data_IF_297801785569
#
_entry.id   IF_297801785569
#
_cell.length_a   1.000
_cell.length_b   1.000
_cell.length_c   1.000
_cell.angle_alpha   90.00
_cell.angle_beta   90.00
_cell.angle_gamma   90.00
#
_symmetry.space_group_name_H-M   'P 1'
#
loop_
_entity.id
_entity.type
_entity.pdbx_description
1 polymer ?
#
# COMPACT_ATOMS: atom_id res chain seq x y z
N UNK A 1 -38.28 1.55 -35.25
CA UNK A 1 -37.51 1.81 -34.29
C UNK A 1 -37.79 1.75 -32.98
N UNK A 2 -38.03 0.92 -31.79
CA UNK A 2 -38.48 1.34 -30.39
C UNK A 2 -37.65 1.59 -30.00
N UNK A 3 -37.97 3.64 -29.82
CA UNK A 3 -37.60 4.49 -29.45
C UNK A 3 -37.90 4.61 -27.90
N UNK A 4 -37.28 4.39 -27.08
CA UNK A 4 -38.14 4.78 -24.92
C UNK A 4 -38.10 5.89 -25.23
N UNK A 5 -39.51 6.41 -25.46
CA UNK A 5 -39.99 7.74 -25.20
C UNK A 5 -40.83 8.54 -24.08
N UNK A 6 -40.00 8.04 -22.58
CA UNK A 6 -40.33 8.44 -21.85
C UNK A 6 -39.03 9.27 -21.28
N UNK A 7 -38.97 10.69 -21.03
CA UNK A 7 -37.73 11.42 -20.70
C UNK A 7 -37.19 10.80 -19.14
N UNK A 8 -35.74 10.57 -19.34
CA UNK A 8 -35.32 9.94 -18.75
C UNK A 8 -34.50 11.00 -17.42
N UNK A 9 -35.13 11.78 -16.44
CA UNK A 9 -34.79 12.66 -15.68
C UNK A 9 -32.96 12.17 -15.23
N UNK A 10 -32.66 13.25 -14.59
CA UNK A 10 -31.22 12.85 -13.76
C UNK A 10 -30.24 12.12 -14.15
N UNK A 11 -29.36 12.32 -15.60
CA UNK A 11 -28.40 11.04 -15.63
C UNK A 11 -28.48 9.66 -16.41
N UNK A 12 -29.62 9.13 -16.34
CA UNK A 12 -30.35 7.88 -16.83
C UNK A 12 -29.61 7.48 -18.11
N UNK A 13 -29.56 6.61 -18.08
CA UNK A 13 -29.21 5.72 -19.91
C UNK A 13 -30.30 4.46 -19.36
N UNK A 14 -30.97 4.90 -20.81
CA UNK A 14 -32.25 3.90 -21.01
C UNK A 14 -32.11 3.22 -22.27
N UNK A 15 -31.82 2.02 -21.75
CA UNK A 15 -31.32 1.10 -22.90
C UNK A 15 -32.20 0.05 -23.25
N UNK A 16 -32.63 -0.71 -24.22
CA UNK A 16 -33.77 -1.47 -24.31
C UNK A 16 -33.06 -3.08 -24.44
N UNK A 17 -33.67 -3.44 -23.58
CA UNK A 17 -33.97 -5.08 -22.92
C UNK A 17 -34.71 -5.98 -24.06
N UNK A 18 -33.40 -6.41 -24.93
CA UNK A 18 -34.07 -7.05 -25.87
C UNK A 18 -34.60 -8.75 -25.38
N UNK A 19 -34.64 -8.86 -24.53
CA UNK A 19 -34.54 -10.53 -23.78
C UNK A 19 -35.80 -10.63 -23.08
N UNK A 20 -35.95 -9.08 -22.40
CA UNK A 20 -37.51 -8.98 -21.66
C UNK A 20 -38.55 -8.03 -22.12
N UNK A 21 -37.79 -7.70 -23.28
CA UNK A 21 -38.85 -6.68 -24.36
C UNK A 21 -39.16 -5.54 -23.85
N UNK A 22 -38.05 -4.91 -22.21
CA UNK A 22 -38.93 -3.50 -21.60
C UNK A 22 -37.40 -2.54 -21.78
N UNK A 23 -38.11 -1.37 -21.64
CA UNK A 23 -36.85 -0.19 -21.30
C UNK A 23 -36.18 -0.61 -19.66
N UNK A 24 -34.81 -0.92 -19.80
CA UNK A 24 -34.71 -0.77 -18.39
C UNK A 24 -33.73 0.03 -17.89
N UNK A 25 -33.97 0.89 -17.08
CA UNK A 25 -33.34 2.43 -16.54
C UNK A 25 -32.29 1.68 -15.84
N UNK A 26 -31.01 2.09 -16.70
CA UNK A 26 -29.81 2.06 -15.78
C UNK A 26 -29.08 3.68 -15.16
N UNK A 27 -29.30 3.71 -13.60
CA UNK A 27 -28.89 4.63 -13.19
C UNK A 27 -27.38 4.29 -12.84
N UNK A 28 -26.56 5.73 -13.46
CA UNK A 28 -25.00 5.62 -13.04
C UNK A 28 -24.47 5.68 -11.29
N UNK A 29 -23.60 5.20 -10.83
CA UNK A 29 -23.48 4.94 -10.21
C UNK A 29 -23.29 6.61 -9.18
N UNK A 30 -23.59 7.47 -7.88
CA UNK A 30 -23.99 6.26 -7.20
C UNK A 30 -25.35 6.05 -6.74
N UNK A 31 -26.16 6.50 -8.26
CA UNK A 31 -27.49 6.08 -7.99
C UNK A 31 -28.75 4.75 -8.21
N UNK A 32 -29.79 4.44 -7.55
CA UNK A 32 -30.38 3.76 -7.32
C UNK A 32 -31.84 4.17 -7.34
N UNK A 33 -33.00 2.75 -7.57
CA UNK A 33 -34.15 2.69 -7.46
C UNK A 33 -34.69 2.78 -8.76
N UNK A 34 -36.03 2.54 -9.45
CA UNK A 34 -36.85 2.57 -10.17
C UNK A 34 -36.41 3.95 -11.30
N UNK A 35 -36.43 4.79 -10.56
CA UNK A 35 -36.15 6.75 -11.07
C UNK A 35 -34.70 6.89 -10.99
N UNK A 36 -33.89 5.87 -10.18
CA UNK A 36 -32.73 6.77 -10.06
C UNK A 36 -32.62 7.46 -8.77
N UNK A 37 -33.64 7.77 -8.06
CA UNK A 37 -33.63 9.16 -6.86
C UNK A 37 -33.35 8.35 -5.52
N UNK A 38 -32.79 7.38 -5.52
CA UNK A 38 -32.22 7.06 -3.87
C UNK A 38 -30.67 7.10 -4.74
N UNK A 39 -29.87 7.38 -3.37
CA UNK A 39 -28.18 7.03 -3.48
C UNK A 39 -28.35 5.96 -2.47
N UNK A 40 -26.93 4.90 -2.89
CA UNK A 40 -26.73 4.11 -2.40
C UNK A 40 -25.14 4.28 -2.10
N UNK A 41 -24.47 3.83 -0.92
CA UNK A 41 -23.66 3.54 -0.26
C UNK A 41 -22.56 2.78 -0.77
N UNK A 42 -21.84 3.07 -1.12
CA UNK A 42 -20.50 1.89 -2.04
C UNK A 42 -19.04 1.97 -1.18
N UNK A 43 -18.63 0.85 -1.28
CA UNK A 43 -17.67 0.89 -0.71
C UNK A 43 -16.66 -0.48 -2.11
N UNK A 44 -15.17 0.35 -2.20
CA UNK A 44 -14.26 -0.02 -2.89
C UNK A 44 -13.01 -0.97 -2.16
N UNK A 45 -12.85 -1.88 -1.74
CA UNK A 45 -12.27 -2.30 -1.15
C UNK A 45 -10.92 -3.31 -2.01
N UNK A 46 -9.66 -2.34 -2.06
CA UNK A 46 -8.42 -2.96 -2.71
C UNK A 46 -7.58 -4.04 -2.10
N UNK A 47 -7.23 -4.86 -2.24
CA UNK A 47 -6.28 -5.63 -1.44
C UNK A 47 -5.22 -6.44 -2.29
N UNK A 48 -4.48 -7.23 -1.33
CA UNK A 48 -3.15 -7.57 -2.37
C UNK A 48 -3.14 -8.94 -3.13
N UNK A 49 -4.92 -8.90 -3.69
CA UNK A 49 -5.51 -10.10 -4.46
C UNK A 49 -4.82 -11.20 -4.41
N UNK A 50 -4.88 -11.28 -3.19
CA UNK A 50 -4.07 -12.77 -2.57
C UNK A 50 -1.97 -13.07 -2.94
N UNK A 51 -1.74 -11.73 -3.84
CA UNK A 51 -0.80 -12.09 -3.67
C UNK A 51 0.40 -11.83 -2.43
N UNK A 52 2.19 -12.75 -2.29
CA UNK A 52 2.81 -12.79 -1.60
C UNK A 52 3.85 -12.63 -1.80
N UNK A 53 4.98 -12.05 -0.66
CA UNK A 53 6.36 -11.54 -1.42
C UNK A 53 6.89 -10.63 -1.75
N UNK A 54 7.42 -10.36 -2.72
CA UNK A 54 8.44 -9.32 -3.13
C UNK A 54 7.93 -8.76 -4.40
N UNK A 55 6.69 -9.51 -5.13
CA UNK A 55 6.43 -9.12 -6.60
C UNK A 55 4.70 -8.53 -6.48
N UNK A 56 4.43 -8.09 -6.58
CA UNK A 56 2.64 -7.94 -6.76
C UNK A 56 1.49 -8.92 -7.56
N UNK A 57 -0.04 -8.77 -7.30
CA UNK A 57 -0.65 -8.98 -8.07
C UNK A 57 -0.42 -9.43 -9.32
N UNK A 58 -0.54 -10.72 -10.13
CA UNK A 58 -0.46 -11.06 -11.59
C UNK A 58 -2.35 -11.03 -12.28
N UNK A 59 -3.12 -11.43 -11.35
CA UNK A 59 -4.35 -11.26 -11.54
C UNK A 59 -5.73 -10.74 -10.57
N UNK A 60 -6.63 -10.64 -11.17
CA UNK A 60 -7.78 -9.69 -10.60
C UNK A 60 -9.35 -10.71 -10.32
N UNK A 61 -8.37 -11.59 -10.02
CA UNK A 61 -9.44 -12.74 -9.79
C UNK A 61 -10.23 -13.06 -8.63
N UNK A 62 -9.86 -12.04 -7.39
CA UNK A 62 -10.34 -11.76 -6.23
C UNK A 62 -11.12 -10.67 -6.22
N UNK A 63 -11.62 -10.49 -7.49
CA UNK A 63 -12.73 -9.19 -7.19
C UNK A 63 -13.50 -9.36 -8.15
N UNK A 64 -13.93 -10.91 -8.39
CA UNK A 64 -15.27 -11.39 -9.12
C UNK A 64 -16.07 -11.25 -7.69
N UNK A 65 -17.80 -11.33 -8.40
CA UNK A 65 -18.63 -10.89 -7.43
C UNK A 65 -18.42 -9.67 -6.20
N UNK A 66 -17.65 -8.87 -6.78
CA UNK A 66 -17.55 -7.56 -5.77
C UNK A 66 -17.75 -6.10 -6.74
N UNK A 67 -17.74 -5.13 -6.13
CA UNK A 67 -17.89 -4.00 -6.84
C UNK A 67 -16.58 -3.55 -7.75
N UNK A 68 -15.85 -4.02 -7.52
CA UNK A 68 -14.13 -3.85 -8.45
C UNK A 68 -14.65 -4.96 -9.64
N UNK A 69 -15.54 -5.82 -9.68
CA UNK A 69 -15.42 -6.95 -10.94
C UNK A 69 -15.27 -6.34 -11.98
N UNK A 70 -14.30 -6.15 -12.94
CA UNK A 70 -13.97 -5.61 -14.12
C UNK A 70 -13.59 -4.28 -14.75
N UNK A 71 -13.33 -4.07 -13.32
CA UNK A 71 -12.97 -2.41 -13.37
C UNK A 71 -11.79 -1.64 -12.94
N UNK A 72 -11.11 -2.63 -12.79
CA UNK A 72 -9.37 -2.86 -12.15
C UNK A 72 -8.88 -3.59 -13.10
N UNK A 73 -7.45 -2.87 -13.63
CA UNK A 73 -6.58 -3.77 -14.32
C UNK A 73 -5.36 -3.35 -13.96
N UNK A 74 -4.72 -4.26 -14.00
CA UNK A 74 -3.03 -4.75 -13.54
C UNK A 74 -2.08 -4.27 -14.36
N UNK A 75 -0.79 -3.90 -13.39
CA UNK A 75 0.24 -3.19 -14.63
C UNK A 75 1.59 -3.21 -13.61
N UNK A 76 1.59 -4.22 -13.93
CA UNK A 76 2.97 -4.77 -12.84
C UNK A 76 3.07 -5.15 -11.57
N UNK A 77 1.73 -5.50 -11.28
CA UNK A 77 1.30 -5.70 -9.84
C UNK A 77 0.77 -4.41 -8.96
N UNK A 78 0.76 -3.21 -9.93
CA UNK A 78 -0.25 -2.09 -9.51
C UNK A 78 -1.46 -2.17 -10.14
N UNK A 79 -2.60 -1.86 -9.33
CA UNK A 79 -3.58 -1.46 -9.42
C UNK A 79 -4.38 -0.37 -10.10
N UNK A 80 -4.88 -0.51 -11.26
CA UNK A 80 -5.49 0.72 -12.19
C UNK A 80 -7.11 0.44 -12.08
N UNK A 81 -7.42 1.69 -11.33
CA UNK A 81 -9.06 2.28 -11.15
C UNK A 81 -9.31 3.35 -11.03
N UNK A 82 -10.47 3.37 -12.44
CA UNK A 82 -11.19 4.68 -12.76
C UNK A 82 -12.32 5.15 -11.91
N UNK A 83 -12.17 6.30 -11.04
CA UNK A 83 -12.73 6.65 -10.16
C UNK A 83 -14.42 6.88 -11.21
N UNK A 84 -15.22 6.30 -10.64
CA UNK A 84 -17.00 5.85 -11.44
C UNK A 84 -17.78 7.38 -11.30
N UNK A 85 -17.67 8.26 -10.16
CA UNK A 85 -18.32 9.42 -9.93
C UNK A 85 -18.15 10.31 -9.21
N UNK A 86 -17.95 11.25 -9.45
CA UNK A 86 -17.06 12.55 -8.82
C UNK A 86 -18.64 12.89 -7.16
N UNK A 87 -17.43 12.74 -5.94
CA UNK A 87 -18.36 13.29 -4.87
C UNK A 87 -16.85 13.00 -3.57
N UNK A 88 -17.21 13.38 -2.55
CA UNK A 88 -16.35 12.78 -1.43
C UNK A 88 -16.32 11.47 -1.19
N UNK A 89 -15.02 11.28 -0.87
CA UNK A 89 -14.76 10.06 -0.55
C UNK A 89 -14.43 9.35 0.79
N UNK A 90 -14.46 8.35 1.48
CA UNK A 90 -13.87 8.05 3.00
C UNK A 90 -12.98 7.16 2.93
N UNK A 91 -11.10 7.69 3.26
CA UNK A 91 -10.36 7.02 2.33
C UNK A 91 -9.96 6.54 3.53
N UNK A 92 -9.45 5.16 3.37
CA UNK A 92 -8.64 4.31 4.67
C UNK A 92 -7.54 3.52 4.00
N UNK A 93 -6.68 3.76 4.07
CA UNK A 93 -5.17 3.76 3.90
C UNK A 93 -4.54 2.59 4.93
N UNK A 94 -3.74 1.14 4.52
CA UNK A 94 -3.11 0.29 5.21
C UNK A 94 -1.71 -0.17 4.88
N UNK A 95 -0.74 0.36 5.18
CA UNK A 95 0.66 -0.22 5.16
C UNK A 95 0.86 -1.80 5.41
N UNK A 96 1.38 -2.75 5.23
CA UNK A 96 1.52 -4.35 5.67
C UNK A 96 2.58 -4.20 6.91
N UNK A 97 2.08 -5.22 7.32
CA UNK A 97 3.21 -5.33 8.62
C UNK A 97 4.15 -6.38 8.27
N UNK A 98 5.18 -6.20 8.71
CA UNK A 98 6.53 -6.66 8.53
C UNK A 98 6.35 -8.08 8.91
N UNK A 99 7.23 -9.16 8.78
CA UNK A 99 7.03 -10.56 8.91
C UNK A 99 7.95 -11.21 10.06
N UNK A 100 7.34 -12.07 11.05
CA UNK A 100 7.43 -12.54 12.00
C UNK A 100 8.78 -13.30 11.87
N UNK A 101 9.71 -13.26 12.92
CA UNK A 101 10.84 -14.36 13.24
C UNK A 101 10.83 -14.80 14.95
N UNK A 102 12.14 -14.71 15.62
CA UNK A 102 12.04 -14.68 16.68
C UNK A 102 11.60 -13.56 17.48
N UNK A 103 11.73 -12.20 16.86
CA UNK A 103 11.15 -11.12 17.20
C UNK A 103 9.41 -11.10 16.32
N UNK A 104 8.91 -10.16 17.03
CA UNK A 104 7.50 -9.73 16.67
C UNK A 104 7.87 -8.73 14.69
N UNK A 105 7.52 -8.77 14.03
CA UNK A 105 7.42 -7.89 13.16
C UNK A 105 6.50 -6.66 13.40
N UNK A 106 6.98 -5.39 13.10
CA UNK A 106 6.11 -4.02 13.12
C UNK A 106 4.55 -4.46 12.44
N UNK A 107 4.05 -3.55 12.96
CA UNK A 107 2.23 -3.19 12.36
C UNK A 107 2.27 -2.33 11.04
N UNK A 108 1.36 -2.21 9.63
CA UNK A 108 1.44 -1.34 9.21
C UNK A 108 0.67 -0.09 9.81
N UNK A 109 1.21 1.11 9.12
CA UNK A 109 0.27 2.23 9.29
C UNK A 109 -0.55 2.29 8.77
N UNK A 110 -1.76 3.08 9.46
CA UNK A 110 -2.87 3.33 8.68
C UNK A 110 -3.43 4.86 8.86
N UNK A 111 -3.56 5.27 7.51
CA UNK A 111 -4.21 6.52 7.14
C UNK A 111 -5.41 7.16 6.64
N UNK A 112 -6.29 7.85 7.30
CA UNK A 112 -7.39 7.57 6.73
C UNK A 112 -8.48 9.15 6.90
N UNK A 113 -9.39 9.89 6.36
CA UNK A 113 -10.23 11.13 6.19
C UNK A 113 -10.81 10.95 4.60
N UNK A 114 -10.98 12.15 4.30
CA UNK A 114 -11.94 12.19 3.60
C UNK A 114 -11.30 13.44 1.76
N UNK A 115 -11.64 12.99 0.48
CA UNK A 115 -10.97 12.85 -0.69
C UNK A 115 -12.11 13.52 -1.33
N UNK A 116 -12.15 14.41 -2.66
CA UNK A 116 -12.98 14.78 -3.44
C UNK A 116 -12.06 13.93 -4.48
N UNK A 117 -12.70 13.17 -5.31
CA UNK A 117 -11.71 12.21 -6.48
C UNK A 117 -13.39 12.87 -7.51
N UNK A 118 -12.55 13.05 -8.41
CA UNK A 118 -13.43 13.26 -9.83
C UNK A 118 -14.10 12.16 -10.35
N UNK A 119 -15.10 11.95 -11.10
CA UNK A 119 -15.69 11.29 -12.29
C UNK A 119 -14.22 11.06 -13.23
N UNK A 120 -13.78 9.88 -14.18
CA UNK A 120 -12.98 9.41 -14.62
C UNK A 120 -11.52 10.07 -14.51
N UNK A 121 -10.98 10.25 -13.20
CA UNK A 121 -10.10 9.91 -12.71
C UNK A 121 -9.35 9.10 -12.49
N UNK A 122 -7.69 8.64 -13.04
CA UNK A 122 -7.22 7.77 -13.06
C UNK A 122 -6.46 7.12 -11.54
N UNK A 123 -6.31 6.34 -10.62
CA UNK A 123 -5.91 6.09 -9.81
C UNK A 123 -4.85 4.57 -10.18
N UNK A 124 -3.60 4.92 -9.89
CA UNK A 124 -3.23 3.68 -9.53
C UNK A 124 -2.60 3.42 -8.03
N UNK A 125 -3.05 2.01 -7.58
CA UNK A 125 -3.50 1.44 -6.11
C UNK A 125 -2.05 -0.13 -5.89
N UNK A 126 -0.71 0.97 -5.14
CA UNK A 126 0.21 -0.46 -5.17
C UNK A 126 -0.37 -0.78 -3.63
N UNK A 127 -0.67 -1.98 -3.45
CA UNK A 127 -1.17 -2.42 -2.17
C UNK A 127 0.10 -3.31 -1.66
N UNK A 128 0.11 -2.50 -0.34
CA UNK A 128 1.63 -3.20 0.35
C UNK A 128 1.51 -4.76 0.49
N UNK A 129 2.17 -5.89 0.48
CA UNK A 129 2.28 -6.86 1.11
C UNK A 129 2.95 -7.06 2.17
N UNK A 130 2.39 -8.27 2.93
CA UNK A 130 3.16 -8.48 4.59
C UNK A 130 4.68 -9.20 4.11
N UNK A 131 5.61 -8.40 4.46
CA UNK A 131 7.22 -9.25 4.85
C UNK A 131 7.11 -10.93 5.72
N UNK A 132 7.77 -11.61 4.52
CA UNK A 132 8.04 -13.23 4.81
C UNK A 132 8.66 -13.30 6.02
N UNK A 133 8.50 -13.82 7.07
CA UNK A 133 9.94 -15.17 7.32
C UNK A 133 10.60 -15.45 6.70
N UNK A 134 11.59 -15.31 7.51
CA UNK A 134 13.37 -15.93 7.13
C UNK A 134 13.58 -17.12 8.12
N UNK A 135 15.04 -17.69 7.41
CA UNK A 135 15.06 -18.75 8.45
C UNK A 135 15.37 -17.93 10.18
N UNK A 136 16.03 -16.69 10.71
CA UNK A 136 16.08 -16.16 11.25
C UNK A 136 15.83 -14.41 11.19
N UNK A 137 15.81 -13.79 10.16
CA UNK A 137 15.55 -12.45 10.40
C UNK A 137 14.17 -12.68 9.32
N UNK A 138 13.63 -12.07 9.56
CA UNK A 138 12.07 -11.30 8.59
C UNK A 138 12.47 -10.03 7.69
N UNK A 139 11.67 -10.34 6.97
CA UNK A 139 11.44 -9.41 5.59
C UNK A 139 10.34 -7.95 6.52
N UNK A 140 10.76 -6.70 5.98
CA UNK A 140 10.19 -5.61 6.23
C UNK A 140 8.78 -5.75 5.23
N UNK A 141 7.17 -5.46 5.96
CA UNK A 141 6.20 -5.26 5.24
C UNK A 141 6.64 -3.80 4.02
N UNK A 142 5.73 -3.87 3.07
CA UNK A 142 5.12 -3.24 1.91
C UNK A 142 4.17 -1.71 2.25
N UNK A 143 4.73 -0.59 1.93
CA UNK A 143 3.87 0.86 2.06
C UNK A 143 2.94 0.58 1.00
N UNK A 144 1.67 0.90 1.37
CA UNK A 144 0.79 1.17 0.24
C UNK A 144 0.35 2.28 -0.20
N UNK A 145 0.19 2.91 -1.37
CA UNK A 145 0.34 3.82 -2.39
C UNK A 145 -1.18 4.57 -3.22
N UNK A 146 -1.49 5.49 -2.62
CA UNK A 146 -2.68 5.70 -3.89
C UNK A 146 -2.47 7.06 -4.76
N UNK A 147 -2.10 6.90 -5.91
CA UNK A 147 -1.41 7.93 -6.92
C UNK A 147 -2.22 8.44 -8.15
N UNK A 148 -2.45 9.41 -8.19
CA UNK A 148 -3.54 9.65 -9.18
C UNK A 148 -2.51 10.09 -10.39
N UNK A 149 -3.01 10.12 -11.49
CA UNK A 149 -2.33 10.23 -12.95
C UNK A 149 -1.57 11.79 -12.87
N UNK A 150 0.02 11.53 -13.52
CA UNK A 150 0.98 12.42 -13.81
C UNK A 150 1.68 12.19 -12.40
N UNK A 151 1.74 10.75 -11.52
CA UNK A 151 2.62 10.76 -10.17
C UNK A 151 2.16 11.32 -9.21
N UNK A 152 0.76 12.17 -9.18
CA UNK A 152 0.92 12.56 -7.90
C UNK A 152 0.17 12.11 -6.85
N UNK A 153 0.79 11.42 -5.91
CA UNK A 153 0.94 11.45 -4.39
C UNK A 153 -0.41 11.67 -3.40
N UNK A 154 -1.17 11.13 -3.64
CA UNK A 154 -2.40 11.22 -3.14
C UNK A 154 -2.54 10.70 -1.57
N UNK A 155 -1.93 9.80 -1.21
CA UNK A 155 -1.82 8.90 0.07
C UNK A 155 -0.55 8.00 -0.06
N UNK A 156 -0.05 7.70 1.29
CA UNK A 156 0.74 6.77 1.28
C UNK A 156 0.71 5.74 3.04
N UNK A 157 0.86 4.93 3.47
CA UNK A 157 0.70 4.31 4.42
C UNK A 157 1.73 3.08 4.38
N UNK A 158 2.78 3.67 5.54
CA UNK A 158 3.56 2.88 5.62
C UNK A 158 3.54 1.70 6.02
N UNK A 159 4.55 0.56 5.84
CA UNK A 159 4.89 -1.01 5.97
C UNK A 159 5.43 -0.87 7.46
N UNK A 160 5.10 -1.74 8.25
CA UNK A 160 5.94 -2.16 9.38
C UNK A 160 7.60 -3.08 9.21
N UNK A 161 8.70 -3.27 10.42
CA UNK A 161 9.94 -3.38 10.04
C UNK A 161 9.95 -4.66 10.20
N UNK A 162 10.67 -5.36 9.78
CA UNK A 162 10.74 -7.03 9.79
C UNK A 162 11.43 -7.52 11.13
N UNK A 163 11.04 -8.65 11.76
CA UNK A 163 11.75 -9.32 13.59
C UNK A 163 12.46 -9.54 12.89
N UNK A 164 14.02 -9.82 13.96
CA UNK A 164 15.42 -10.33 14.40
C UNK A 164 15.41 -11.54 14.65
N UNK A 165 16.39 -12.29 14.90
CA UNK A 165 16.45 -13.34 14.85
C UNK A 165 17.68 -13.77 16.15
N UNK A 166 18.37 -12.78 16.46
CA UNK A 166 19.14 -12.73 18.03
C UNK A 166 18.77 -12.38 18.88
N UNK A 167 19.36 -12.59 20.02
CA UNK A 167 18.96 -12.80 21.64
C UNK A 167 18.63 -11.60 21.94
N UNK A 168 19.65 -10.31 21.18
CA UNK A 168 18.79 -8.93 21.87
C UNK A 168 18.13 -8.47 20.80
N UNK A 169 17.57 -8.87 19.30
CA UNK A 169 17.18 -8.61 19.22
C UNK A 169 15.66 -8.08 19.07
N UNK A 170 15.14 -6.47 18.55
CA UNK A 170 13.76 -5.89 18.95
C UNK A 170 12.92 -6.39 18.44
N UNK A 171 11.78 -6.25 18.45
CA UNK A 171 10.59 -5.75 17.66
C UNK A 171 10.58 -5.20 16.11
N UNK A 172 10.31 -5.46 15.04
CA UNK A 172 10.53 -4.20 13.82
C UNK A 172 9.55 -3.07 14.37
N UNK A 173 9.81 -1.57 14.50
CA UNK A 173 8.91 -0.77 14.28
C UNK A 173 7.93 -0.92 13.43
N UNK A 174 6.50 -0.51 14.15
CA UNK A 174 5.51 -0.66 13.24
C UNK A 174 5.55 0.96 12.11
N UNK A 175 4.63 1.01 11.33
CA UNK A 175 4.36 2.03 10.30
C UNK A 175 4.27 2.92 10.46
N UNK A 176 5.32 4.57 10.47
CA UNK A 176 5.38 5.66 11.21
C UNK A 176 3.89 5.84 10.16
N UNK A 177 3.53 7.06 11.54
CA UNK A 177 2.35 8.24 10.95
C UNK A 177 3.07 9.24 10.34
N UNK A 178 4.29 9.15 11.09
CA UNK A 178 4.78 10.99 10.44
C UNK A 178 5.99 10.58 8.94
N UNK A 179 5.88 11.74 8.00
CA UNK A 179 6.35 11.42 6.74
C UNK A 179 7.74 10.62 6.87
N UNK A 180 8.46 10.43 7.87
CA UNK A 180 9.98 10.13 8.44
C UNK A 180 9.83 8.48 8.90
N UNK A 181 10.74 7.66 7.65
CA UNK A 181 10.67 6.24 8.60
C UNK A 181 11.22 6.47 9.90
N UNK A 182 10.99 5.56 10.62
CA UNK A 182 11.78 5.30 11.66
C UNK A 182 13.46 4.38 11.92
N UNK A 183 14.73 4.37 12.29
CA UNK A 183 15.46 3.25 12.96
C UNK A 183 16.42 3.16 11.49
N UNK A 184 16.97 4.70 11.37
CA UNK A 184 17.72 5.15 10.33
C UNK A 184 17.23 5.06 8.81
N UNK A 185 15.83 5.41 9.10
CA UNK A 185 14.25 5.76 7.96
C UNK A 185 14.78 7.26 7.35
N UNK A 186 14.15 6.89 6.01
CA UNK A 186 14.28 8.02 5.14
C UNK A 186 13.78 9.12 5.59
N UNK A 187 13.46 10.20 5.29
CA UNK A 187 12.78 11.54 4.84
C UNK A 187 12.72 11.97 3.66
N UNK A 188 11.64 12.61 3.36
CA UNK A 188 10.94 13.33 2.33
C UNK A 188 10.92 12.41 1.03
N UNK A 189 10.59 11.11 0.82
CA UNK A 189 10.26 10.28 -0.08
C UNK A 189 11.70 9.46 -0.08
N UNK A 190 12.62 9.50 0.34
CA UNK A 190 14.01 8.68 0.40
C UNK A 190 13.90 7.44 1.19
N UNK A 191 14.47 6.32 0.40
CA UNK A 191 14.75 5.13 1.10
C UNK A 191 15.47 4.99 2.53
N UNK A 192 15.39 3.90 3.56
CA UNK A 192 15.60 3.93 4.42
C UNK A 192 17.61 3.49 4.24
N UNK A 193 18.36 3.91 5.44
CA UNK A 193 19.08 2.98 5.25
C UNK A 193 20.01 1.59 6.35
N UNK A 194 20.71 1.16 6.01
CA UNK A 194 21.21 0.00 6.90
C UNK A 194 22.63 0.44 8.03
N UNK A 195 22.63 0.76 9.16
CA UNK A 195 23.56 1.25 10.15
C UNK A 195 24.14 -0.04 10.26
N UNK A 196 25.17 -0.98 10.50
CA UNK A 196 25.47 -2.27 11.14
C UNK A 196 27.29 -2.13 11.86
N UNK A 197 27.20 -2.87 12.68
CA UNK A 197 28.31 -2.95 13.09
C UNK A 197 29.48 -4.18 13.02
N UNK A 198 28.76 -5.06 12.29
CA UNK A 198 29.34 -5.84 11.58
C UNK A 198 28.79 -6.37 9.57
N UNK A 199 29.71 -7.37 9.10
CA UNK A 199 28.82 -7.76 7.41
C UNK A 199 27.77 -7.73 7.50
N UNK A 200 26.60 -6.86 7.42
CA UNK A 200 25.39 -7.08 6.88
C UNK A 200 25.06 -6.73 5.30
N UNK A 201 23.88 -7.68 4.82
CA UNK A 201 23.09 -7.07 3.55
C UNK A 201 21.33 -7.28 3.94
N UNK A 202 20.83 -6.78 5.17
CA UNK A 202 19.42 -6.51 5.40
C UNK A 202 19.62 -5.52 4.62
N UNK A 203 18.38 -5.11 4.06
CA UNK A 203 17.30 -4.46 3.39
C UNK A 203 16.94 -3.04 3.77
N UNK A 204 17.70 -1.93 3.70
CA UNK A 204 16.22 -1.08 4.54
C UNK A 204 14.98 -1.14 3.55
N UNK A 205 13.96 -0.80 3.94
CA UNK A 205 13.00 -0.27 2.94
C UNK A 205 13.00 0.76 1.96
N UNK A 206 12.30 0.82 0.78
CA UNK A 206 12.01 2.04 0.12
C UNK A 206 11.04 3.11 0.47
N UNK A 207 11.52 4.27 0.05
CA UNK A 207 10.53 4.87 0.17
C UNK A 207 9.39 5.57 -1.42
N UNK A 208 8.95 6.88 -1.39
CA UNK A 208 8.26 7.03 -2.60
C UNK A 208 9.12 7.18 -4.28
N UNK A 209 10.49 7.99 -3.84
CA UNK A 209 11.14 8.42 -4.94
C UNK A 209 12.73 7.70 -4.66
N UNK A 210 13.19 7.34 -3.80
CA UNK A 210 14.52 6.29 -3.62
C UNK A 210 14.43 4.83 -3.10
N UNK A 211 14.82 3.85 -3.53
CA UNK A 211 15.29 2.88 -3.17
C UNK A 211 16.08 2.75 -1.59
N UNK A 212 15.40 1.66 -0.44
CA UNK A 212 16.43 1.64 0.16
C UNK A 212 18.00 1.25 -0.61
N UNK A 213 18.82 1.20 0.79
CA UNK A 213 20.23 0.81 0.67
C UNK A 213 20.12 -0.55 1.70
N UNK A 214 21.89 -0.84 1.24
CA UNK A 214 22.22 -1.89 1.98
C UNK A 214 23.63 -1.11 2.75
N UNK A 215 24.10 -1.98 3.81
CA UNK A 215 25.57 -1.67 4.27
C UNK A 215 26.23 -2.80 4.12
N UNK A 216 27.60 -2.57 3.52
CA UNK A 216 28.62 -3.93 3.57
C UNK A 216 29.32 -3.79 4.74
N UNK A 217 29.47 -3.06 5.54
CA UNK A 217 30.64 -2.61 6.49
C UNK A 217 30.14 -2.16 7.73
N UNK A 218 31.04 -2.48 8.77
CA UNK A 218 30.84 -2.02 10.43
C UNK A 218 30.82 -0.48 10.66
N UNK A 219 30.33 0.32 10.09
CA UNK A 219 30.30 1.34 10.26
C UNK A 219 29.03 2.00 9.77
N UNK A 220 28.19 3.15 10.65
CA UNK A 220 26.90 3.91 10.39
C UNK A 220 27.49 5.45 9.47
N UNK A 221 28.79 5.35 9.39
CA UNK A 221 29.28 6.70 8.66
C UNK A 221 30.09 6.30 6.99
N UNK A 222 29.52 5.26 6.66
CA UNK A 222 29.70 4.27 5.39
C UNK A 222 28.92 4.50 4.79
N UNK A 223 29.24 5.13 3.73
CA UNK A 223 27.68 5.10 2.43
C UNK A 223 27.00 4.36 2.50
N UNK A 224 25.73 4.08 2.36
CA UNK A 224 24.90 3.16 1.86
C UNK A 224 24.69 2.68 0.79
N UNK A 225 24.68 1.54 0.25
CA UNK A 225 24.77 1.10 -1.67
C UNK A 225 23.83 0.39 -1.71
N UNK A 226 23.12 0.02 -3.05
CA UNK A 226 22.16 -0.26 -3.71
C UNK A 226 22.44 -1.79 -3.89
N UNK A 227 21.29 -2.67 -3.32
CA UNK A 227 21.58 -4.39 -3.14
C UNK A 227 19.89 -4.96 -3.72
N UNK A 228 20.39 -6.08 -3.41
CA UNK A 228 18.42 -6.87 -3.84
C UNK A 228 17.71 -7.16 -2.68
N UNK A 229 18.79 -6.61 -1.45
CA UNK A 229 18.19 -7.05 -0.47
C UNK A 229 17.08 -5.39 0.14
N UNK A 230 17.45 -5.07 -0.92
CA UNK A 230 16.78 -3.18 -0.74
C UNK A 230 15.76 -3.55 -0.85
N UNK A 231 14.45 -2.42 -0.65
CA UNK A 231 13.22 -2.73 -1.82
C UNK A 231 13.58 -1.64 -2.35
N UNK A 232 12.66 -1.58 -3.63
CA UNK A 232 12.97 -0.35 -5.05
C UNK A 232 11.43 0.24 -4.11
N UNK A 233 11.73 1.28 -4.87
CA UNK A 233 10.98 2.89 -4.47
C UNK A 233 9.51 2.68 -5.43
N UNK A 234 8.24 3.58 -4.80
CA UNK A 234 7.50 3.19 -5.73
C UNK A 234 7.83 3.73 -7.27
N UNK A 235 8.24 4.87 -7.46
CA UNK A 235 9.01 5.71 -8.91
C UNK A 235 9.16 4.18 -9.34
N UNK A 236 9.93 3.10 -8.96
CA UNK A 236 10.52 2.33 -9.52
C UNK A 236 9.86 0.80 -9.33
N UNK A 237 8.93 1.03 -9.26
CA UNK A 237 8.13 -0.31 -9.59
C UNK A 237 7.79 -1.09 -8.04
N UNK A 238 8.46 -0.66 -7.19
CA UNK A 238 7.74 -0.92 -5.47
C UNK A 238 8.21 -2.28 -5.06
N UNK A 239 8.89 -3.23 -6.09
CA UNK A 239 9.80 -4.38 -5.59
C UNK A 239 10.15 -4.30 -4.06
N UNK A 240 9.62 -5.10 -3.44
CA UNK A 240 10.46 -5.92 -2.19
C UNK A 240 12.18 -6.36 -2.50
N UNK A 241 12.54 -6.12 -1.59
CA UNK A 241 13.80 -7.07 -0.97
C UNK A 241 13.90 -8.27 -1.16
N UNK A 242 14.43 -9.02 -1.90
CA UNK A 242 15.13 -10.45 -2.18
C UNK A 242 16.17 -10.78 -1.13
N UNK A 243 15.84 -11.60 -0.27
CA UNK A 243 16.94 -12.20 0.64
C UNK A 243 16.65 -13.53 1.74
N UNK A 244 16.99 -14.04 2.49
CA UNK A 244 16.44 -14.99 3.83
C UNK A 244 15.28 -14.70 4.05
N UNK A 245 14.31 -13.63 4.37
CA UNK A 245 13.04 -13.16 4.64
C UNK A 245 12.85 -11.74 3.82
N UNK A 246 12.27 -12.41 2.49
CA UNK A 246 11.58 -11.57 1.51
C UNK A 246 10.90 -10.23 1.83
N UNK A 247 11.27 -9.42 1.36
CA UNK A 247 10.75 -8.10 1.65
C UNK A 247 9.03 -7.70 1.13
N UNK A 248 7.92 -6.88 1.51
CA UNK A 248 6.91 -7.24 1.15
C UNK A 248 6.96 -5.88 -0.25
N UNK A 249 6.24 -6.90 -1.19
CA UNK A 249 5.60 -5.59 -2.09
C UNK A 249 5.44 -4.48 -1.67
N UNK A 250 5.75 -2.97 -2.34
CA UNK A 250 5.53 -1.76 -1.78
C UNK A 250 7.09 -1.35 -0.88
N UNK A 251 8.04 -2.03 -1.68
CA UNK A 251 9.16 -1.95 -1.25
C UNK A 251 9.78 -1.91 0.21
N UNK A 252 8.61 -3.25 0.81
CA UNK A 252 9.86 -3.75 1.82
C UNK A 252 11.24 -4.46 1.68
N UNK A 253 12.00 -4.03 2.75
CA UNK A 253 13.58 -5.15 2.84
C UNK A 253 13.55 -6.03 3.17
N UNK A 254 14.22 -7.04 2.42
CA UNK A 254 14.69 -8.30 2.92
C UNK A 254 15.44 -8.21 4.12
N UNK A 255 15.49 -9.46 5.01
CA UNK A 255 16.24 -9.86 6.07
C UNK A 255 17.42 -10.86 5.80
N UNK A 256 18.39 -10.25 5.99
CA UNK A 256 19.71 -10.85 5.83
C UNK A 256 20.52 -11.90 7.16
N UNK A 257 20.47 -13.07 6.93
CA UNK A 257 20.90 -14.02 8.32
C UNK A 257 19.71 -13.55 9.92
N UNK A 258 20.40 -12.98 10.87
CA UNK A 258 18.91 -13.03 12.08
C UNK A 258 18.56 -11.50 11.87
N UNK A 259 18.75 -10.57 10.71
CA UNK A 259 18.77 -8.65 10.87
C UNK A 259 17.38 -9.01 10.04
N UNK A 260 16.80 -7.97 10.45
CA UNK A 260 15.06 -7.70 10.05
C UNK A 260 15.52 -6.72 9.02
N UNK A 261 14.67 -6.86 8.04
CA UNK A 261 14.32 -5.64 7.28
C UNK A 261 13.07 -4.67 6.84
N UNK A 262 13.95 -3.27 6.70
CA UNK A 262 13.15 -2.08 7.08
C UNK A 262 11.81 -2.10 6.12
N UNK A 263 10.59 -1.45 6.81
CA UNK A 263 8.87 -1.35 5.99
C UNK A 263 9.08 -0.56 4.98
N UNK A 264 8.61 -0.64 3.98
CA UNK A 264 8.40 0.35 3.22
C UNK A 264 7.46 1.51 3.16
N UNK A 265 7.58 2.35 1.80
CA UNK A 265 6.46 3.62 2.59
C UNK A 265 6.93 4.76 1.87
N UNK A 266 5.90 5.88 2.12
CA UNK A 266 6.68 7.48 1.61
C UNK A 266 7.83 8.02 1.89
N UNK A 267 8.38 7.00 3.08
CA UNK A 267 9.71 7.25 3.53
C UNK A 267 9.90 5.74 3.67
N UNK A 268 10.85 5.28 3.38
CA UNK A 268 11.75 3.78 4.22
C UNK A 268 12.20 3.85 5.00
N UNK A 269 11.87 2.69 5.84
CA UNK A 269 12.51 2.29 7.29
C UNK A 269 13.96 1.84 6.77
N UNK A 270 14.88 2.21 8.00
CA UNK A 270 16.21 1.47 7.58
C UNK A 270 16.24 0.46 8.73
N UNK A 271 17.84 -0.40 8.94
CA UNK A 271 17.99 -1.42 9.78
C UNK A 271 18.99 -0.71 10.86
N UNK A 272 19.16 -0.88 12.16
CA UNK A 272 20.23 -0.82 12.99
C UNK A 272 20.20 -2.44 13.41
N UNK A 273 21.99 -2.41 13.18
CA UNK A 273 22.05 -4.15 13.02
C UNK A 273 23.22 -4.27 14.31
N UNK A 274 23.65 -4.99 15.05
CA UNK A 274 24.96 -5.24 15.98
C UNK A 274 25.56 -6.65 16.06
N UNK A 275 26.47 -6.97 16.50
CA UNK A 275 26.71 -7.96 17.11
C UNK A 275 25.81 -9.22 17.73
N UNK A 276 24.48 -8.79 17.95
CA UNK A 276 24.08 -9.48 19.32
C UNK A 276 22.29 -9.29 18.89
N UNK A 277 22.55 -8.32 17.64
CA UNK A 277 20.88 -7.74 17.17
C UNK A 277 20.54 -6.55 16.61
N UNK A 278 19.54 -6.77 16.51
CA UNK A 278 19.24 -6.02 15.27
C UNK A 278 17.50 -5.58 15.96
N UNK A 279 17.22 -3.92 15.24
CA UNK A 279 16.09 -3.45 15.01
C UNK A 279 15.72 -3.19 13.78
N UNK A 280 14.52 -3.38 13.15
CA UNK A 280 14.13 -2.89 12.03
C UNK A 280 13.04 -1.45 11.74
N UNK A 281 12.91 -0.86 11.12
CA UNK A 281 12.33 0.79 10.89
C UNK A 281 11.37 0.90 10.31
N UNK A 282 10.17 0.82 10.60
CA UNK A 282 8.74 0.95 9.67
C UNK A 282 9.07 2.20 8.68
N UNK A 283 8.17 1.98 7.89
CA UNK A 283 7.78 3.23 6.71
C UNK A 283 6.90 4.56 7.48
N UNK A 284 7.20 5.89 6.51
CA UNK A 284 6.88 6.78 6.93
C UNK A 284 5.54 6.73 6.34
N UNK A 285 4.60 7.52 6.53
CA UNK A 285 3.02 8.05 5.57
C UNK A 285 3.30 9.05 5.09
N UNK A 286 2.26 9.33 3.96
CA UNK A 286 2.22 10.44 3.73
C UNK A 286 0.52 10.63 3.52
N UNK A 287 0.38 12.47 3.83
CA UNK A 287 -1.18 12.95 3.30
C UNK A 287 -1.37 14.20 3.24
N UNK A 288 -1.70 14.83 2.20
CA UNK A 288 -2.04 16.41 2.10
C UNK A 288 -2.80 16.33 3.41
N UNK A 289 -2.18 18.09 3.36
CA UNK A 289 -2.28 18.74 4.65
C UNK A 289 -3.90 18.97 5.12
N UNK A 290 -4.52 18.63 6.34
CA UNK A 290 -6.02 19.11 6.38
C UNK A 290 -7.19 18.44 6.18
N UNK A 291 -6.95 17.17 5.31
CA UNK A 291 -7.92 16.14 4.79
C UNK A 291 -7.89 14.85 4.95
N UNK A 292 -6.86 14.45 5.78
CA UNK A 292 -6.32 12.91 5.43
C UNK A 292 -5.32 13.51 7.04
N UNK A 293 -5.54 12.13 7.93
CA UNK A 293 -4.44 12.09 9.33
C UNK A 293 -4.37 10.73 9.50
N UNK A 294 -2.87 10.30 10.07
CA UNK A 294 -2.72 9.26 10.42
C UNK A 294 -4.23 8.57 11.71
N UNK A 295 -4.24 7.66 11.66
CA UNK A 295 -5.15 6.76 12.71
C UNK A 295 -4.64 6.54 14.22
N UNK A 296 -4.67 5.98 14.83
CA UNK A 296 -4.15 5.47 16.53
C UNK A 296 -4.22 3.85 16.39
N UNK A 297 -4.82 3.30 15.16
CA UNK A 297 -4.73 1.78 14.61
C UNK A 297 -3.89 1.84 14.02
N UNK A 298 -3.56 -0.23 13.82
CA UNK A 298 -2.46 -0.10 13.31
C UNK A 298 -3.01 -1.36 12.48
N UNK A 299 -2.25 -1.76 11.28
CA UNK A 299 -2.50 -3.00 10.64
C UNK A 299 -1.36 -4.36 10.71
N UNK A 300 -2.70 -5.18 11.12
CA UNK A 300 -1.77 -6.49 10.98
C UNK A 300 -1.84 -7.67 10.14
N UNK A 301 -1.21 -7.57 8.96
CA UNK A 301 -1.21 -8.42 7.89
C UNK A 301 -0.83 -7.38 6.35
N UNK A 302 -1.82 -8.29 5.75
CA UNK A 302 -1.45 -6.80 4.23
C UNK A 302 -1.84 -5.63 4.67
N UNK A 303 -1.55 -5.11 3.18
CA UNK A 303 -2.21 -4.04 3.24
C UNK A 303 -3.70 -3.55 2.59
N UNK A 304 -4.30 -2.68 2.57
CA UNK A 304 -5.14 -2.61 1.55
C UNK A 304 -5.42 -0.73 1.37
N UNK A 305 -6.40 -0.69 0.77
CA UNK A 305 -7.52 0.69 0.18
C UNK A 305 -8.70 0.68 0.48
N UNK A 306 -9.64 1.09 1.77
CA UNK A 306 -10.72 1.33 1.05
C UNK A 306 -11.03 2.87 1.08
N UNK A 307 -11.89 3.29 -0.42
CA UNK A 307 -13.04 3.99 -0.53
C UNK A 307 -13.76 3.74 -0.38
N UNK A 308 -14.25 4.56 0.40
CA UNK A 308 -16.08 4.25 0.84
C UNK A 308 -16.85 5.49 0.23
N UNK A 309 -18.16 5.89 -0.19
CA UNK A 309 -19.09 6.86 -0.63
C UNK A 309 -20.29 6.31 0.53
N UNK A 310 -20.54 7.54 1.02
CA UNK A 310 -21.80 7.47 2.09
C UNK A 310 -22.99 8.94 1.33
N UNK A 311 -24.05 8.67 1.57
CA UNK A 311 -24.55 10.27 1.85
C UNK A 311 -24.45 11.19 3.00
N UNK A 312 -23.69 10.91 4.36
CA UNK A 312 -23.58 11.85 4.83
C UNK A 312 -22.03 12.65 4.76
N UNK A 313 -21.49 12.61 3.37
CA UNK A 313 -20.13 13.21 3.41
C UNK A 313 -20.67 14.07 2.35
N UNK A 314 -21.51 14.38 1.35
CA UNK A 314 -22.48 15.08 0.63
C UNK A 314 -23.55 15.84 0.47
#
# INVERSE_FOLDING_TARGET
EVSCSRKCQNGMKCQYDYDTRQCQRRCEPPYTGIDCNQLQAISFRFTTLGAQGNSGPISTAEYVNTSLQGTVTLDKGVQIWRVPFTANYRLKVAGASGGKASSSGGKGAIVAGVLLLTKGTVLHLLIGQKGLPGSSGAGGGGGTFVVSNKNTLLVAAGGGGGGGGHIISEDGDDGQATKAGSVYGGVNGLGGSVCAKEDNNAGGGAGFQENGKCSRNVSCSLTPHPCNESGLAYVNGGLGGNGNGVGGFGGGGAAYKDFGGGGGGYSGGGVHATSWGSRAGGGGSYWPVGRLKSSNETNSGDGYVLIDFNNSLN
#
